data_IF_079646422733
#
_entry.id   IF_079646422733
#
_cell.length_a   1.000
_cell.length_b   1.000
_cell.length_c   1.000
_cell.angle_alpha   90.00
_cell.angle_beta   90.00
_cell.angle_gamma   90.00
#
_symmetry.space_group_name_H-M   'P 1'
#
loop_
_entity.id
_entity.type
_entity.pdbx_description
1 polymer ?
#
# COMPACT_ATOMS: atom_id res chain seq x y z
N UNK A 1 -28.26 -12.88 -16.12
CA UNK A 1 -26.95 -12.06 -15.69
C UNK A 1 -26.86 -11.44 -14.65
N UNK A 2 -26.18 -11.49 -13.20
CA UNK A 2 -26.20 -11.26 -12.11
C UNK A 2 -25.05 -10.79 -11.87
N UNK A 3 -24.35 -9.84 -11.61
CA UNK A 3 -23.25 -9.02 -11.19
C UNK A 3 -23.40 -8.34 -9.70
N UNK A 4 -22.90 -8.50 -8.81
CA UNK A 4 -22.80 -7.97 -7.64
C UNK A 4 -22.19 -9.10 -7.01
N UNK A 5 -20.44 -8.73 -6.59
CA UNK A 5 -19.59 -8.72 -5.64
C UNK A 5 -19.46 -8.04 -5.28
N UNK A 6 -20.10 -7.35 -4.27
CA UNK A 6 -19.43 -5.67 -3.11
C UNK A 6 -18.20 -6.78 -2.19
N UNK A 7 -17.39 -6.07 -2.42
CA UNK A 7 -15.81 -6.38 -1.85
C UNK A 7 -16.22 -5.11 -0.96
N UNK A 8 -16.82 -5.54 0.14
CA UNK A 8 -16.75 -5.66 1.45
C UNK A 8 -16.50 -6.35 2.45
N UNK A 9 -14.99 -6.17 2.50
CA UNK A 9 -13.93 -6.70 4.00
C UNK A 9 -14.50 -6.30 5.13
N UNK A 10 -15.00 -6.85 6.07
CA UNK A 10 -15.18 -6.35 7.58
C UNK A 10 -13.97 -6.49 8.13
N UNK A 11 -13.35 -5.44 7.84
CA UNK A 11 -12.12 -5.27 8.50
C UNK A 11 -12.53 -4.35 10.16
N UNK A 12 -13.41 -5.40 10.75
CA UNK A 12 -13.62 -4.66 12.27
C UNK A 12 -13.88 -5.99 12.98
N UNK A 13 -12.44 -6.93 13.06
CA UNK A 13 -12.38 -7.82 14.55
C UNK A 13 -11.08 -7.57 15.25
N UNK A 14 -11.10 -7.16 16.46
CA UNK A 14 -12.00 -7.01 17.41
C UNK A 14 -11.98 -5.96 18.70
N UNK A 15 -12.22 -4.93 18.67
CA UNK A 15 -12.06 -4.39 20.28
C UNK A 15 -13.64 -4.39 20.67
N UNK A 16 -13.79 -5.77 21.15
CA UNK A 16 -15.05 -5.76 22.02
C UNK A 16 -15.08 -4.90 23.14
N UNK A 17 -15.60 -3.86 23.68
CA UNK A 17 -15.59 -2.44 24.43
C UNK A 17 -16.31 -3.08 25.34
N UNK A 18 -16.25 -3.72 25.55
CA UNK A 18 -17.00 -4.72 27.34
C UNK A 18 -18.03 -3.09 28.21
N UNK A 19 -19.20 -2.79 27.26
CA UNK A 19 -19.51 -1.53 27.77
C UNK A 19 -20.42 -2.67 29.47
N UNK A 20 -19.87 -3.09 30.55
CA UNK A 20 -20.17 -3.83 31.37
C UNK A 20 -20.10 -2.77 32.08
N UNK A 21 -21.59 -2.04 32.15
CA UNK A 21 -21.72 -0.49 33.13
C UNK A 21 -23.72 -1.30 33.84
N UNK A 22 -24.52 -2.74 33.68
CA UNK A 22 -25.59 -2.45 33.85
C UNK A 22 -25.69 -4.43 34.35
N UNK A 23 -24.71 -5.36 34.58
CA UNK A 23 -24.96 -6.76 35.12
C UNK A 23 -25.03 -6.32 36.85
N UNK A 24 -25.38 -6.79 37.98
CA UNK A 24 -25.19 -7.07 38.83
C UNK A 24 -24.81 -7.95 39.25
N UNK A 25 -23.48 -8.03 38.86
CA UNK A 25 -22.38 -8.81 39.11
C UNK A 25 -20.78 -8.53 38.29
N UNK A 26 -20.22 -8.28 39.43
CA UNK A 26 -18.59 -7.89 38.50
C UNK A 26 -18.16 -8.58 37.63
N UNK A 27 -18.11 -8.23 36.28
CA UNK A 27 -17.35 -9.36 35.59
C UNK A 27 -15.53 -9.53 35.75
N UNK A 28 -15.66 -10.74 36.57
CA UNK A 28 -14.42 -11.41 37.04
C UNK A 28 -13.61 -11.23 35.98
N UNK A 29 -12.46 -10.76 35.69
CA UNK A 29 -11.27 -10.93 34.27
C UNK A 29 -11.02 -12.38 34.88
N UNK A 30 -10.84 -13.13 34.10
CA UNK A 30 -10.16 -14.69 34.25
C UNK A 30 -9.02 -14.40 33.67
N UNK A 31 -7.87 -15.22 33.63
CA UNK A 31 -6.36 -15.21 32.65
C UNK A 31 -7.16 -16.22 31.07
N UNK A 32 -8.10 -16.28 31.22
CA UNK A 32 -8.52 -16.42 29.92
C UNK A 32 -8.80 -15.45 28.55
N UNK A 33 -9.31 -14.21 30.00
CA UNK A 33 -9.64 -12.99 28.95
C UNK A 33 -8.31 -12.03 28.30
N UNK A 34 -6.94 -12.83 28.62
CA UNK A 34 -5.82 -12.32 27.74
C UNK A 34 -5.75 -12.81 26.28
N UNK A 35 -4.96 -11.88 25.84
CA UNK A 35 -5.02 -12.14 24.01
C UNK A 35 -3.84 -13.79 24.27
N UNK A 36 -4.88 -14.37 23.51
CA UNK A 36 -4.20 -15.45 23.38
C UNK A 36 -3.50 -15.56 21.71
N UNK A 37 -2.51 -15.92 21.70
CA UNK A 37 -1.57 -15.97 20.44
C UNK A 37 -2.55 -15.92 18.92
N UNK A 38 -2.61 -15.54 18.13
CA UNK A 38 -3.71 -15.43 17.36
C UNK A 38 -2.83 -16.05 15.97
N UNK A 39 -2.65 -17.77 16.22
CA UNK A 39 -2.03 -18.16 14.76
C UNK A 39 -0.45 -17.98 14.63
N UNK A 40 0.26 -18.94 13.97
CA UNK A 40 1.58 -18.45 13.88
C UNK A 40 1.89 -17.42 13.19
N UNK A 41 2.95 -16.48 13.74
CA UNK A 41 3.37 -14.70 13.27
C UNK A 41 3.72 -15.11 11.60
N UNK A 42 4.47 -16.24 11.30
CA UNK A 42 4.56 -16.86 9.87
C UNK A 42 3.59 -16.43 8.90
N UNK A 43 2.64 -16.82 9.34
CA UNK A 43 1.66 -17.16 8.34
C UNK A 43 1.07 -15.45 8.35
N UNK A 44 0.72 -14.88 9.78
CA UNK A 44 0.68 -13.40 9.32
C UNK A 44 1.35 -12.57 8.10
N UNK A 45 3.09 -12.94 8.64
CA UNK A 45 3.73 -12.41 8.06
C UNK A 45 3.89 -12.48 6.63
N UNK A 46 4.02 -13.69 6.21
CA UNK A 46 4.08 -13.90 4.78
C UNK A 46 2.56 -13.17 3.99
N UNK A 47 1.31 -13.60 4.50
CA UNK A 47 0.25 -13.01 3.86
C UNK A 47 0.32 -11.37 3.97
N UNK A 48 0.77 -10.48 4.48
CA UNK A 48 1.40 -9.07 4.75
C UNK A 48 2.01 -8.92 3.74
N UNK A 49 3.47 -9.81 3.35
CA UNK A 49 4.49 -9.48 2.33
C UNK A 49 4.09 -9.95 0.91
N UNK A 50 3.29 -10.51 0.94
CA UNK A 50 2.43 -10.95 -0.80
C UNK A 50 1.44 -9.41 -0.80
N UNK A 51 0.74 -8.79 0.32
CA UNK A 51 0.14 -7.73 -0.01
C UNK A 51 0.75 -6.40 -0.23
N UNK A 52 1.89 -5.86 0.32
CA UNK A 52 3.18 -5.65 0.30
C UNK A 52 3.53 -5.54 -1.09
N UNK A 53 4.24 -6.46 -1.68
CA UNK A 53 4.84 -6.32 -2.94
C UNK A 53 3.87 -6.22 -3.62
N UNK A 54 2.58 -6.56 -3.38
CA UNK A 54 1.32 -6.23 -4.78
C UNK A 54 1.41 -4.52 -5.20
N UNK A 55 1.60 -3.82 -3.75
CA UNK A 55 0.94 -2.73 -3.72
C UNK A 55 2.35 -2.06 -4.36
N UNK A 56 3.48 -2.45 -4.38
CA UNK A 56 4.82 -2.19 -4.74
C UNK A 56 4.68 -2.11 -6.43
N UNK A 57 4.51 -3.55 -6.47
CA UNK A 57 4.24 -4.00 -8.06
C UNK A 57 3.40 -3.12 -8.95
N UNK A 58 2.29 -2.63 -8.41
CA UNK A 58 1.28 -1.67 -8.59
C UNK A 58 1.69 -0.28 -8.97
N UNK A 59 2.36 0.19 -7.99
CA UNK A 59 3.36 1.94 -7.81
C UNK A 59 3.94 1.79 -8.68
N UNK A 60 5.13 0.74 -8.93
CA UNK A 60 5.99 0.69 -9.86
C UNK A 60 5.29 0.55 -11.79
N UNK A 61 4.45 -0.15 -11.70
CA UNK A 61 3.80 -0.43 -12.32
C UNK A 61 2.82 1.17 -13.34
N UNK A 62 2.35 1.89 -12.20
CA UNK A 62 1.76 2.95 -12.67
C UNK A 62 2.46 4.01 -13.09
N UNK A 63 3.82 4.45 -11.90
CA UNK A 63 4.84 5.25 -12.25
C UNK A 63 5.32 5.13 -13.51
N UNK A 64 5.86 4.23 -14.09
CA UNK A 64 6.28 3.56 -15.24
C UNK A 64 5.31 3.59 -16.39
N UNK A 65 4.35 3.62 -16.33
CA UNK A 65 3.05 3.65 -17.44
C UNK A 65 2.60 5.47 -17.05
N UNK A 66 2.70 6.66 -16.02
CA UNK A 66 3.18 7.61 -16.23
C UNK A 66 4.77 8.24 -16.78
N UNK A 67 5.27 7.90 -16.68
CA UNK A 67 6.16 8.40 -17.42
C UNK A 67 6.42 8.13 -18.90
N UNK A 68 5.82 6.91 -19.32
CA UNK A 68 5.77 6.55 -20.94
C UNK A 68 4.83 7.50 -21.34
N UNK A 69 3.56 7.47 -20.86
CA UNK A 69 2.68 8.22 -21.41
C UNK A 69 2.90 9.63 -21.40
N UNK A 70 3.72 10.68 -19.86
CA UNK A 70 4.04 11.14 -20.61
C UNK A 70 5.06 11.99 -21.35
N UNK A 71 6.01 10.52 -21.44
CA UNK A 71 6.85 11.31 -22.37
C UNK A 71 6.37 10.96 -23.91
N UNK A 72 5.37 10.26 -24.32
CA UNK A 72 4.50 9.97 -25.39
C UNK A 72 3.36 11.13 -26.12
N UNK A 73 3.18 11.89 -25.42
CA UNK A 73 2.42 13.34 -25.19
C UNK A 73 3.11 14.37 -25.29
N UNK A 74 4.70 14.44 -25.42
CA UNK A 74 5.25 15.61 -25.11
C UNK A 74 5.06 16.48 -23.84
N UNK A 75 4.22 15.88 -22.85
CA UNK A 75 4.18 16.72 -21.58
C UNK A 75 5.88 16.46 -20.84
N UNK A 76 6.54 15.11 -20.67
CA UNK A 76 7.85 15.11 -20.12
C UNK A 76 8.76 15.12 -20.85
N UNK A 77 9.66 15.42 -20.97
CA UNK A 77 10.72 15.89 -22.06
C UNK A 77 12.20 16.01 -20.96
N UNK A 78 13.01 14.76 -21.44
CA UNK A 78 14.66 14.97 -20.73
C UNK A 78 15.70 15.13 -21.21
N UNK A 79 15.78 16.30 -22.19
CA UNK A 79 16.68 17.13 -22.62
C UNK A 79 18.10 16.25 -22.53
N UNK A 80 18.11 14.81 -22.73
CA UNK A 80 19.57 14.35 -22.98
C UNK A 80 20.35 14.14 -23.91
N UNK A 81 20.34 15.52 -24.85
CA UNK A 81 20.96 15.27 -25.61
C UNK A 81 21.80 16.19 -25.25
N UNK A 82 23.04 15.85 -25.54
CA UNK A 82 24.21 16.28 -25.49
C UNK A 82 24.88 16.64 -27.28
N UNK A 83 25.40 18.07 -26.81
CA UNK A 83 26.02 18.48 -28.24
C UNK A 83 27.34 17.69 -28.43
N UNK A 84 26.94 17.04 -29.75
CA UNK A 84 28.15 16.42 -30.27
C UNK A 84 29.82 17.03 -30.64
N UNK A 85 29.35 18.46 -30.88
CA UNK A 85 30.57 19.13 -30.36
C UNK A 85 30.20 20.48 -29.31
N UNK A 86 31.49 20.91 -28.66
CA UNK A 86 31.01 21.84 -28.25
C UNK A 86 30.17 23.14 -29.03
N UNK A 87 29.70 24.45 -28.51
CA UNK A 87 29.54 25.29 -29.17
C UNK A 87 30.43 26.29 -29.55
N UNK A 88 30.21 26.84 -30.74
CA UNK A 88 31.46 27.38 -31.13
C UNK A 88 30.88 28.85 -30.81
N UNK A 89 31.73 29.53 -30.05
CA UNK A 89 31.65 30.50 -29.19
C UNK A 89 32.82 31.46 -29.85
N UNK A 90 32.35 32.30 -30.19
CA UNK A 90 33.21 33.82 -31.03
C UNK A 90 34.27 34.35 -30.05
N UNK A 91 33.89 33.98 -28.52
CA UNK A 91 35.11 34.93 -27.63
C UNK A 91 35.95 33.67 -26.89
N UNK A 92 36.50 32.33 -27.50
CA UNK A 92 37.34 31.68 -27.27
C UNK A 92 38.23 31.75 -28.48
N UNK A 93 38.07 32.81 -29.23
CA UNK A 93 39.43 32.70 -30.38
C UNK A 93 40.36 33.90 -29.44
#
# INVERSE_FOLDING_TARGET
>A
MQLRRLLTSPVIRGCTRRNAHHGDHAVQSSYNDLPQPQGSWKTNFDANQRKYNAHLALGVGVLTGTIVFGKATGLLEFYNEFPERPADIASYK
#
